data_IF_920666326314
#
_entry.id   IF_920666326314
#
_cell.length_a   1.000
_cell.length_b   1.000
_cell.length_c   1.000
_cell.angle_alpha   90.00
_cell.angle_beta   90.00
_cell.angle_gamma   90.00
#
_symmetry.space_group_name_H-M   'P 1'
#
loop_
_entity.id
_entity.type
_entity.pdbx_description
1 polymer ?
#
# COMPACT_ATOMS: atom_id res chain seq x y z
N UNK A 1 -81.98 -40.31 13.92
CA UNK A 1 -80.43 -39.65 13.83
C UNK A 1 -79.85 -40.22 12.49
N UNK A 2 -80.29 -40.18 11.34
CA UNK A 2 -79.70 -41.20 10.13
C UNK A 2 -79.41 -40.44 9.19
N UNK A 3 -78.65 -39.59 9.51
CA UNK A 3 -78.12 -39.04 8.20
C UNK A 3 -77.00 -38.86 7.36
N UNK A 4 -76.28 -39.68 7.49
CA UNK A 4 -74.57 -40.61 6.82
C UNK A 4 -74.96 -41.53 6.08
N UNK A 5 -75.80 -42.36 5.55
CA UNK A 5 -75.72 -43.19 4.20
C UNK A 5 -75.70 -42.38 3.14
N UNK A 6 -74.00 -43.04 3.03
CA UNK A 6 -73.89 -42.35 2.27
C UNK A 6 -74.52 -42.93 0.32
N UNK A 7 -75.10 -42.50 -0.56
CA UNK A 7 -76.09 -42.59 -1.75
C UNK A 7 -74.91 -44.01 -2.43
N UNK A 8 -75.51 -44.83 -3.08
CA UNK A 8 -74.59 -45.92 -4.39
C UNK A 8 -73.76 -45.25 -5.47
N UNK A 9 -75.46 -44.17 -5.88
CA UNK A 9 -75.29 -43.82 -6.89
C UNK A 9 -74.51 -42.68 -6.98
N UNK A 10 -74.13 -41.88 -5.91
CA UNK A 10 -73.15 -40.26 -5.58
C UNK A 10 -71.91 -40.56 -5.48
N UNK A 11 -71.39 -42.33 -5.83
CA UNK A 11 -70.11 -42.42 -5.94
C UNK A 11 -69.44 -43.30 -7.10
N UNK A 12 -70.57 -42.76 -8.06
CA UNK A 12 -70.44 -43.87 -9.28
C UNK A 12 -69.66 -41.89 -10.07
N UNK A 13 -70.20 -41.11 -9.71
CA UNK A 13 -69.33 -39.87 -10.13
C UNK A 13 -68.32 -39.02 -9.81
N UNK A 14 -67.38 -38.90 -10.86
CA UNK A 14 -66.31 -38.35 -10.25
C UNK A 14 -66.44 -36.89 -9.53
N UNK A 15 -65.64 -37.11 -8.69
CA UNK A 15 -65.72 -35.65 -7.74
C UNK A 15 -64.79 -34.37 -8.55
N UNK A 16 -64.33 -34.46 -9.58
CA UNK A 16 -63.52 -33.40 -10.43
C UNK A 16 -64.45 -33.79 -11.49
N UNK A 17 -65.03 -32.05 -11.81
CA UNK A 17 -65.85 -31.68 -13.02
C UNK A 17 -65.28 -31.39 -13.52
N UNK A 18 -63.91 -30.72 -13.78
CA UNK A 18 -63.00 -29.87 -14.62
C UNK A 18 -61.88 -31.02 -15.22
N UNK A 19 -62.11 -31.26 -16.56
CA UNK A 19 -61.20 -31.97 -17.24
C UNK A 19 -59.96 -31.27 -16.94
N UNK A 20 -59.99 -30.04 -16.89
CA UNK A 20 -58.83 -28.65 -17.00
C UNK A 20 -57.94 -28.74 -15.22
N UNK A 21 -58.54 -28.89 -14.31
CA UNK A 21 -57.95 -29.36 -12.83
C UNK A 21 -57.97 -30.74 -12.81
N UNK A 22 -56.59 -31.02 -12.84
CA UNK A 22 -55.62 -31.81 -12.35
C UNK A 22 -55.26 -31.73 -11.09
N UNK A 23 -55.68 -32.72 -9.63
CA UNK A 23 -55.35 -32.84 -8.64
C UNK A 23 -53.60 -32.52 -8.93
N UNK A 24 -52.50 -31.75 -7.46
CA UNK A 24 -51.48 -31.85 -7.50
C UNK A 24 -51.23 -33.67 -7.30
N UNK A 25 -50.30 -34.21 -8.13
CA UNK A 25 -49.32 -35.29 -8.81
C UNK A 25 -47.92 -35.71 -7.59
N UNK A 26 -48.03 -36.47 -6.63
CA UNK A 26 -46.96 -36.79 -6.24
C UNK A 26 -45.59 -36.35 -6.52
N UNK A 27 -44.72 -35.42 -6.18
CA UNK A 27 -43.37 -35.37 -7.31
C UNK A 27 -42.47 -37.17 -6.93
N UNK A 28 -42.36 -37.91 -8.13
CA UNK A 28 -41.15 -38.88 -8.02
C UNK A 28 -39.88 -37.92 -8.08
N UNK A 29 -39.18 -38.61 -7.07
CA UNK A 29 -37.42 -38.45 -7.19
C UNK A 29 -36.73 -39.18 -7.98
N UNK A 30 -35.51 -38.82 -8.26
CA UNK A 30 -35.00 -39.35 -9.37
C UNK A 30 -34.35 -40.68 -9.22
N UNK A 31 -33.45 -41.55 -9.67
CA UNK A 31 -33.37 -43.02 -8.57
C UNK A 31 -31.65 -42.42 -8.46
N UNK A 32 -31.51 -41.55 -8.93
CA UNK A 32 -29.79 -41.15 -8.29
C UNK A 32 -30.07 -39.96 -6.95
N UNK A 33 -31.49 -39.76 -6.21
CA UNK A 33 -31.51 -38.85 -5.41
C UNK A 33 -31.32 -39.66 -4.03
N UNK A 34 -29.86 -39.01 -3.36
CA UNK A 34 -29.15 -39.43 -2.28
C UNK A 34 -29.78 -38.71 -1.08
N UNK A 35 -30.68 -39.42 -0.39
CA UNK A 35 -31.12 -38.45 1.02
C UNK A 35 -29.94 -37.71 1.90
N UNK A 36 -30.32 -36.92 2.56
CA UNK A 36 -29.28 -36.04 3.32
C UNK A 36 -29.20 -37.27 4.69
N UNK A 37 -28.15 -37.72 5.45
CA UNK A 37 -28.64 -38.11 6.55
C UNK A 37 -29.24 -37.55 7.89
N UNK A 38 -30.15 -37.78 7.97
CA UNK A 38 -30.77 -36.67 9.03
C UNK A 38 -30.64 -36.41 10.56
N UNK A 39 -28.99 -37.11 10.61
CA UNK A 39 -28.47 -36.87 11.88
C UNK A 39 -27.17 -36.14 11.68
N UNK A 40 -26.93 -34.40 12.06
CA UNK A 40 -25.57 -33.99 12.14
C UNK A 40 -24.73 -34.68 12.95
N UNK A 41 -23.58 -35.50 12.51
CA UNK A 41 -22.54 -35.69 13.34
C UNK A 41 -22.38 -34.71 14.99
N UNK A 42 -22.24 -35.57 15.75
CA UNK A 42 -22.11 -34.89 17.25
C UNK A 42 -20.87 -34.01 17.01
N UNK A 43 -20.61 -32.87 17.46
CA UNK A 43 -19.41 -32.57 17.26
C UNK A 43 -18.34 -32.96 18.03
N UNK A 44 -17.69 -33.61 17.69
CA UNK A 44 -16.38 -34.11 18.15
C UNK A 44 -16.20 -33.85 19.72
N UNK A 45 -16.31 -34.58 20.47
CA UNK A 45 -16.48 -34.91 22.12
C UNK A 45 -15.37 -34.17 23.02
N UNK A 46 -16.22 -32.90 23.68
CA UNK A 46 -15.32 -31.81 24.45
C UNK A 46 -13.71 -31.76 24.02
N UNK A 47 -13.73 -30.35 23.37
CA UNK A 47 -12.29 -29.85 23.40
C UNK A 47 -11.80 -29.70 24.72
N UNK A 48 -10.63 -30.45 24.96
CA UNK A 48 -9.96 -30.26 26.42
C UNK A 48 -9.38 -28.45 26.81
N UNK A 49 -9.09 -28.22 27.56
CA UNK A 49 -9.21 -27.08 28.31
C UNK A 49 -7.56 -26.50 27.78
N UNK A 50 -6.68 -28.09 27.99
CA UNK A 50 -5.41 -28.10 27.50
C UNK A 50 -4.78 -27.98 25.91
N UNK A 51 -5.98 -28.81 25.05
CA UNK A 51 -5.56 -27.84 23.64
C UNK A 51 -5.92 -26.58 23.55
N UNK A 52 -7.33 -25.99 24.24
CA UNK A 52 -6.78 -24.59 24.07
C UNK A 52 -5.81 -23.61 24.24
N UNK A 53 -5.33 -24.34 25.68
CA UNK A 53 -4.06 -23.26 26.19
C UNK A 53 -2.73 -23.74 24.85
N UNK A 54 -2.95 -25.13 24.05
CA UNK A 54 -1.77 -25.44 23.68
C UNK A 54 -1.39 -24.83 22.45
N UNK A 55 -2.92 -24.30 21.62
CA UNK A 55 -2.96 -23.70 20.44
C UNK A 55 -2.66 -21.71 20.96
N UNK A 56 -2.92 -21.57 22.16
CA UNK A 56 -2.82 -20.01 22.42
C UNK A 56 -1.12 -20.47 22.77
N UNK A 57 -0.90 -21.14 23.62
CA UNK A 57 0.88 -21.42 23.55
C UNK A 57 1.66 -20.93 22.01
N UNK A 58 0.69 -21.84 21.05
CA UNK A 58 1.95 -22.01 19.62
C UNK A 58 1.51 -20.68 18.90
N UNK A 59 0.38 -20.19 18.83
CA UNK A 59 -0.14 -18.40 18.56
C UNK A 59 1.05 -17.55 18.97
N UNK A 60 1.46 -17.36 20.97
CA UNK A 60 2.35 -16.77 21.15
C UNK A 60 3.81 -16.98 20.74
N UNK A 61 4.18 -18.13 20.47
CA UNK A 61 5.66 -18.41 20.13
C UNK A 61 5.38 -17.67 18.31
N UNK A 62 4.89 -18.17 17.77
CA UNK A 62 4.75 -17.56 16.22
C UNK A 62 4.54 -15.99 16.42
N UNK A 63 3.85 -15.42 16.90
CA UNK A 63 3.76 -13.78 17.52
C UNK A 63 5.33 -13.15 17.72
N UNK A 64 5.75 -13.81 18.56
CA UNK A 64 7.09 -13.55 18.95
C UNK A 64 8.21 -13.68 18.42
N UNK A 65 8.16 -14.70 17.55
CA UNK A 65 9.01 -15.54 16.47
C UNK A 65 8.77 -14.42 15.37
N UNK A 66 7.55 -13.94 14.76
CA UNK A 66 7.29 -12.81 13.60
C UNK A 66 7.88 -11.95 14.51
N UNK A 67 7.62 -11.20 15.21
CA UNK A 67 8.57 -10.07 16.27
C UNK A 67 9.73 -9.70 16.12
N UNK A 68 10.47 -10.81 16.77
CA UNK A 68 11.96 -10.98 16.67
C UNK A 68 12.43 -10.82 15.53
N UNK A 69 12.11 -11.33 14.08
CA UNK A 69 12.67 -11.29 13.02
C UNK A 69 12.23 -10.19 12.25
N UNK A 70 11.14 -9.81 12.70
CA UNK A 70 11.43 -7.98 12.14
C UNK A 70 12.18 -7.11 12.76
N UNK A 71 12.19 -7.37 13.48
CA UNK A 71 13.19 -6.52 14.63
C UNK A 71 14.99 -7.00 13.72
N UNK A 72 15.05 -8.58 13.78
CA UNK A 72 16.67 -8.46 13.32
C UNK A 72 16.34 -7.76 12.05
N UNK A 73 15.68 -7.91 10.67
CA UNK A 73 15.97 -7.24 9.62
C UNK A 73 15.57 -5.92 9.66
N UNK A 74 15.13 -5.52 10.59
CA UNK A 74 15.30 -4.10 10.59
C UNK A 74 16.28 -3.35 10.98
N UNK A 75 16.76 -4.09 12.21
CA UNK A 75 18.28 -3.48 12.76
C UNK A 75 19.68 -4.08 11.90
N UNK A 76 19.50 -4.89 10.96
CA UNK A 76 19.98 -5.30 9.89
C UNK A 76 20.24 -4.05 8.84
N UNK A 77 18.97 -3.59 8.06
CA UNK A 77 18.90 -2.81 7.09
C UNK A 77 19.29 -1.24 8.04
N UNK A 78 18.84 -0.75 9.24
CA UNK A 78 19.61 0.11 9.79
C UNK A 78 21.03 0.10 10.00
N UNK A 79 21.72 -0.72 10.44
CA UNK A 79 23.56 -1.10 10.19
C UNK A 79 24.01 -1.09 9.15
N UNK A 80 23.35 -1.34 7.84
CA UNK A 80 23.74 -1.33 6.42
C UNK A 80 23.38 0.16 5.81
N UNK A 81 22.54 0.43 6.23
CA UNK A 81 22.35 2.13 6.03
C UNK A 81 23.30 3.21 6.92
N UNK A 82 23.46 2.67 7.81
CA UNK A 82 24.72 3.53 8.86
C UNK A 82 26.13 3.01 7.84
N UNK A 83 25.95 2.17 7.75
CA UNK A 83 27.41 1.68 6.51
C UNK A 83 26.98 2.30 5.11
N UNK A 84 26.09 2.75 4.57
CA UNK A 84 26.57 3.69 3.64
C UNK A 84 26.40 5.42 3.78
N UNK A 85 25.89 5.36 4.92
CA UNK A 85 25.90 6.72 4.94
C UNK A 85 27.69 7.42 5.60
N UNK A 86 27.77 6.65 6.76
CA UNK A 86 29.17 6.04 6.79
C UNK A 86 30.51 6.52 5.89
N UNK A 87 30.38 5.52 4.82
CA UNK A 87 31.26 5.52 4.06
C UNK A 87 31.36 6.74 2.88
N UNK A 88 30.01 7.18 2.20
CA UNK A 88 29.62 8.42 1.78
C UNK A 88 30.21 9.52 2.41
N UNK A 89 29.82 9.75 3.92
CA UNK A 89 31.03 10.90 4.60
C UNK A 89 32.29 10.53 4.35
N UNK A 90 33.19 9.65 4.49
CA UNK A 90 34.51 9.32 4.25
C UNK A 90 34.61 9.60 3.28
N UNK A 91 34.16 8.92 2.15
CA UNK A 91 34.61 9.68 0.62
C UNK A 91 34.51 10.69 0.41
N UNK A 92 33.52 11.94 0.73
CA UNK A 92 32.95 12.83 0.60
C UNK A 92 34.32 14.01 1.17
N UNK A 93 34.15 13.28 2.97
CA UNK A 93 35.82 13.72 3.61
C UNK A 93 37.23 13.82 3.14
N UNK A 94 37.53 12.71 1.98
CA UNK A 94 38.67 12.41 1.50
C UNK A 94 39.05 13.80 0.33
N UNK A 95 37.92 13.62 -0.26
CA UNK A 95 37.50 14.65 -1.47
C UNK A 95 37.51 15.72 -1.19
N UNK A 96 36.89 16.47 0.31
CA UNK A 96 37.15 17.77 0.53
C UNK A 96 36.84 17.81 2.05
N UNK A 97 38.75 17.41 2.36
CA UNK A 97 38.65 17.64 3.89
C UNK A 97 38.44 18.85 4.51
N UNK A 98 37.77 18.90 5.56
CA UNK A 98 37.08 20.41 6.61
C UNK A 98 36.10 20.97 5.46
N UNK A 99 35.86 20.66 5.03
CA UNK A 99 34.52 21.43 3.81
C UNK A 99 33.27 21.09 4.38
N UNK A 100 32.66 19.81 5.15
CA UNK A 100 31.68 19.02 5.12
C UNK A 100 31.55 19.68 6.71
N UNK A 101 32.35 19.11 7.44
CA UNK A 101 32.55 19.29 8.84
C UNK A 101 32.12 20.31 9.70
N UNK A 102 32.61 21.38 8.94
CA UNK A 102 32.84 23.04 9.68
C UNK A 102 31.51 23.77 8.43
N UNK A 103 30.77 24.59 9.44
CA UNK A 103 29.46 24.95 9.11
C UNK A 103 30.51 26.39 7.94
N UNK A 104 31.18 26.39 7.69
CA UNK A 104 31.69 27.46 6.84
C UNK A 104 31.44 27.47 5.10
N UNK A 105 30.07 27.69 4.78
CA UNK A 105 29.84 27.92 3.42
C UNK A 105 30.63 28.78 2.91
N UNK A 106 31.05 28.31 1.47
CA UNK A 106 32.06 29.09 0.57
C UNK A 106 31.28 30.49 0.51
N UNK A 107 31.85 31.29 0.25
CA UNK A 107 31.44 33.14 -0.19
C UNK A 107 30.66 32.74 -1.60
N UNK A 108 29.60 33.01 -1.50
CA UNK A 108 28.56 33.18 -2.60
C UNK A 108 29.03 34.60 -3.15
N UNK A 109 29.26 34.59 -4.46
CA UNK A 109 29.11 35.85 -5.31
C UNK A 109 28.27 36.77 -5.14
N UNK A 110 28.39 38.13 -4.41
CA UNK A 110 27.15 39.36 -4.52
C UNK A 110 27.23 39.71 -5.84
N UNK A 111 26.68 40.13 -6.45
CA UNK A 111 26.54 41.05 -7.59
C UNK A 111 26.36 42.36 -7.02
N UNK A 112 27.79 43.15 -6.96
CA UNK A 112 28.01 44.92 -7.16
C UNK A 112 26.77 45.04 -7.93
N UNK A 113 25.85 46.13 -7.24
CA UNK A 113 25.54 46.96 -7.90
C UNK A 113 25.96 48.36 -7.69
N UNK A 114 26.69 48.20 -8.87
CA UNK A 114 27.48 49.83 -9.69
C UNK A 114 26.55 50.87 -8.65
N UNK A 115 26.49 51.43 -7.47
CA UNK A 115 26.09 52.25 -7.23
C UNK A 115 27.01 53.43 -6.70
N UNK A 116 27.09 54.40 -7.40
CA UNK A 116 28.07 55.06 -7.22
C UNK A 116 28.29 56.33 -6.01
N UNK A 117 29.52 56.44 -5.26
CA UNK A 117 29.64 57.84 -4.41
C UNK A 117 31.10 58.29 -4.81
N UNK A 118 30.80 59.74 -5.16
CA UNK A 118 31.89 60.33 -5.88
C UNK A 118 33.52 60.53 -5.10
N UNK A 119 34.39 60.81 -5.92
CA UNK A 119 35.19 61.28 -5.48
C UNK A 119 36.19 61.76 -6.45
N UNK A 120 36.21 63.44 -6.16
CA UNK A 120 36.64 64.46 -6.89
C UNK A 120 37.99 64.21 -7.56
N UNK A 121 38.79 64.37 -8.63
CA UNK A 121 39.94 64.77 -8.99
C UNK A 121 40.30 64.65 -10.35
N UNK A 122 41.09 65.71 -10.80
CA UNK A 122 40.88 66.42 -12.54
C UNK A 122 41.82 65.85 -13.28
N UNK A 123 41.32 66.12 -14.90
CA UNK A 123 42.10 66.06 -15.87
C UNK A 123 42.03 65.19 -16.99
N UNK A 124 41.27 65.48 -18.10
CA UNK A 124 40.82 64.62 -19.29
C UNK A 124 42.67 64.92 -20.24
N UNK A 125 42.39 64.49 -21.72
CA UNK A 125 41.64 63.43 -22.18
C UNK A 125 42.58 62.14 -22.45
N UNK A 126 42.03 61.63 -23.53
CA UNK A 126 42.28 61.00 -24.71
C UNK A 126 41.30 59.07 -24.79
N UNK A 127 41.22 59.34 -25.93
CA UNK A 127 39.87 58.40 -26.92
C UNK A 127 40.65 56.85 -26.60
N UNK A 128 40.22 55.53 -26.72
CA UNK A 128 40.51 54.44 -27.02
C UNK A 128 39.58 53.28 -26.66
N UNK A 129 38.45 53.15 -27.39
CA UNK A 129 37.35 52.08 -27.52
C UNK A 129 38.48 50.65 -27.04
N UNK A 130 37.79 49.97 -26.02
CA UNK A 130 37.88 48.33 -26.51
C UNK A 130 36.86 47.76 -24.68
N UNK A 131 35.60 48.12 -24.90
CA UNK A 131 34.91 47.17 -23.81
C UNK A 131 35.56 45.40 -24.24
N UNK A 132 35.98 45.10 -22.40
CA UNK A 132 36.42 43.37 -22.89
C UNK A 132 34.88 42.69 -22.84
N UNK A 133 34.56 42.46 -24.50
CA UNK A 133 33.62 41.42 -24.40
C UNK A 133 33.80 40.07 -24.00
N UNK A 134 33.24 40.03 -22.50
CA UNK A 134 33.17 38.56 -22.05
C UNK A 134 33.22 37.33 -23.24
N UNK A 135 34.48 36.34 -23.32
CA UNK A 135 34.56 35.64 -23.82
C UNK A 135 33.95 34.57 -24.02
N UNK A 136 33.10 34.43 -22.84
CA UNK A 136 32.07 33.55 -22.48
C UNK A 136 30.79 33.93 -23.19
N UNK A 137 30.41 34.72 -23.60
CA UNK A 137 29.42 35.32 -24.31
C UNK A 137 29.94 34.65 -25.65
N UNK A 138 31.06 34.78 -26.55
CA UNK A 138 31.00 34.12 -27.60
C UNK A 138 30.76 33.05 -28.02
N UNK A 139 31.08 31.99 -26.75
CA UNK A 139 31.13 30.74 -27.14
C UNK A 139 29.89 30.16 -26.58
N UNK A 140 29.08 30.37 -25.48
CA UNK A 140 27.80 29.88 -24.75
C UNK A 140 26.41 30.87 -26.11
N UNK A 141 26.55 31.81 -26.17
CA UNK A 141 25.55 32.43 -26.66
C UNK A 141 25.03 33.41 -25.60
N UNK A 142 24.25 34.29 -25.44
CA UNK A 142 24.10 35.60 -24.46
C UNK A 142 22.33 34.53 -23.89
N UNK A 143 22.56 34.04 -22.97
CA UNK A 143 21.67 33.21 -22.30
C UNK A 143 21.04 33.97 -21.08
N UNK A 144 19.65 34.88 -21.21
CA UNK A 144 19.50 35.34 -20.30
C UNK A 144 17.94 34.36 -19.94
N UNK A 145 18.40 34.23 -18.34
CA UNK A 145 17.13 33.25 -17.57
C UNK A 145 16.34 34.56 -17.44
N UNK A 146 14.56 34.40 -17.45
CA UNK A 146 13.83 35.07 -17.33
C UNK A 146 13.43 34.46 -15.95
#
# INVERSE_FOLDING_TARGET
MDGHRSQPILAQIPLIISPFVQPPKAVTLPYNYTKLPATVPAPPATVTIQEVEAVAANVKQISDFIETSRAELHNEYTQWREGVDRREVEEKRRIAPGYLDTGNRLLQPVRKTDTGSSSNDSAAPTNGTASPVNDIDKVFGKVSLS
#
